data_IF_529041894213
#
_entry.id   IF_529041894213
#
_cell.length_a   1.000
_cell.length_b   1.000
_cell.length_c   1.000
_cell.angle_alpha   90.00
_cell.angle_beta   90.00
_cell.angle_gamma   90.00
#
_symmetry.space_group_name_H-M   'P 1'
#
loop_
_entity.id
_entity.type
_entity.pdbx_description
1 polymer ?
#
# COMPACT_ATOMS: atom_id res chain seq x y z
N UNK A 1 14.12 17.81 25.75
CA UNK A 1 13.77 16.49 24.82
C UNK A 1 12.73 17.26 24.07
N UNK A 2 12.86 17.49 22.17
CA UNK A 2 12.26 17.80 21.73
C UNK A 2 10.83 16.79 21.24
N UNK A 3 9.98 17.75 21.58
CA UNK A 3 8.34 17.21 20.76
C UNK A 3 8.20 16.47 19.79
N UNK A 4 8.95 15.27 19.15
CA UNK A 4 8.88 14.64 17.98
C UNK A 4 8.12 13.77 17.75
N UNK A 5 7.27 13.27 18.56
CA UNK A 5 5.71 12.48 18.72
C UNK A 5 4.54 12.70 17.26
N UNK A 6 4.06 13.91 17.51
CA UNK A 6 3.21 13.73 16.71
C UNK A 6 3.32 13.83 15.54
N UNK A 7 4.67 14.74 14.80
CA UNK A 7 5.06 13.94 13.54
C UNK A 7 5.87 13.17 13.00
N UNK A 8 6.12 12.46 13.82
CA UNK A 8 6.33 10.97 13.63
C UNK A 8 5.60 10.23 13.31
N UNK A 9 4.26 10.63 14.48
CA UNK A 9 3.05 9.85 14.17
C UNK A 9 2.66 9.68 12.86
N UNK A 10 2.43 11.03 12.48
CA UNK A 10 2.18 11.68 11.14
C UNK A 10 2.69 11.35 9.83
N UNK A 11 4.13 10.94 9.75
CA UNK A 11 4.85 10.37 9.08
C UNK A 11 4.33 9.14 8.86
N UNK A 12 4.19 8.08 9.67
CA UNK A 12 3.98 6.55 10.10
C UNK A 12 2.95 6.23 9.28
N UNK A 13 1.75 7.12 9.64
CA UNK A 13 0.67 7.01 9.17
C UNK A 13 0.44 7.47 7.36
N UNK A 14 1.05 8.44 7.06
CA UNK A 14 1.09 8.55 5.36
C UNK A 14 2.27 7.42 4.87
N UNK A 15 3.20 7.06 5.28
CA UNK A 15 3.54 5.93 5.09
C UNK A 15 3.28 4.46 4.85
N UNK A 16 2.45 4.37 5.78
CA UNK A 16 1.57 3.32 5.91
C UNK A 16 0.32 3.69 4.76
N UNK A 17 0.23 4.36 4.36
CA UNK A 17 -1.54 5.00 4.02
C UNK A 17 -1.13 4.80 1.97
N UNK A 18 0.72 4.82 1.59
CA UNK A 18 1.05 5.21 0.98
C UNK A 18 1.82 3.66 0.22
N UNK A 19 2.16 2.85 1.21
CA UNK A 19 2.26 1.43 1.44
C UNK A 19 1.18 0.15 1.31
N UNK A 20 -0.08 1.00 1.06
CA UNK A 20 -1.50 0.06 1.14
C UNK A 20 -1.87 0.85 -0.15
N UNK A 21 -1.60 1.48 -0.70
CA UNK A 21 -1.68 2.58 -2.05
C UNK A 21 -2.62 1.96 -3.40
N UNK A 22 -1.49 0.69 -3.53
CA UNK A 22 -2.02 -0.63 -4.56
C UNK A 22 -3.35 -1.30 -4.40
N UNK A 23 -3.33 -1.67 -2.71
CA UNK A 23 -4.39 -2.70 -2.12
C UNK A 23 -5.72 -1.33 -2.16
N UNK A 24 -5.50 -0.23 -1.84
CA UNK A 24 -7.03 0.18 -1.85
C UNK A 24 -7.43 0.91 -3.15
N UNK A 25 -6.57 0.66 -4.49
CA UNK A 25 -7.20 1.29 -5.80
C UNK A 25 -7.83 -0.42 -6.25
N UNK A 26 -7.05 -1.10 -5.69
CA UNK A 26 -8.06 -3.09 -6.08
C UNK A 26 -8.97 -2.99 -5.16
N UNK A 27 -9.36 -1.92 -4.01
CA UNK A 27 -10.67 -2.29 -3.19
C UNK A 27 -11.87 -1.21 -4.01
N UNK A 28 -11.49 -0.73 -3.94
CA UNK A 28 -11.92 1.04 -4.70
C UNK A 28 -12.81 0.41 -6.21
N UNK A 29 -11.97 -0.06 -7.02
CA UNK A 29 -12.66 -0.26 -8.30
C UNK A 29 -13.13 -1.69 -8.52
N UNK A 30 -13.10 -2.52 -7.15
CA UNK A 30 -13.66 -3.78 -6.89
C UNK A 30 -12.96 -5.22 -8.05
N UNK A 31 -12.02 -4.86 -7.71
CA UNK A 31 -11.04 -5.54 -9.02
C UNK A 31 -11.46 -7.02 -8.58
N UNK A 32 -11.66 -8.18 -9.21
CA UNK A 32 -11.85 -9.41 -8.82
C UNK A 32 -10.94 -10.29 -7.92
N UNK A 33 -9.74 -9.16 -8.39
CA UNK A 33 -8.10 -10.02 -8.27
C UNK A 33 -7.80 -9.39 -6.47
N UNK A 34 -8.29 -8.06 -5.61
CA UNK A 34 -8.31 -7.37 -5.01
C UNK A 34 -7.58 -8.30 -3.66
N UNK A 35 -7.90 -9.48 -3.28
CA UNK A 35 -7.58 -10.42 -2.58
C UNK A 35 -6.08 -10.70 -2.67
N UNK A 36 -5.40 -11.11 -4.02
CA UNK A 36 -4.27 -11.52 -4.86
C UNK A 36 -3.50 -10.60 -4.57
N UNK A 37 -3.84 -9.33 -5.05
CA UNK A 37 -3.61 -7.49 -5.04
C UNK A 37 -2.79 -7.52 -3.22
N UNK A 38 -4.05 -7.59 -2.55
CA UNK A 38 -3.47 -7.55 -1.06
C UNK A 38 -2.53 -8.26 -0.59
N UNK A 39 -2.84 -9.50 -0.68
CA UNK A 39 -2.01 -10.79 -0.46
C UNK A 39 -0.32 -10.38 -0.59
N UNK A 40 -0.07 -10.20 -2.11
CA UNK A 40 0.84 -9.49 -3.08
C UNK A 40 1.51 -8.40 -2.51
N UNK A 41 1.00 -7.38 -1.70
CA UNK A 41 1.46 -6.19 -1.19
C UNK A 41 1.66 -6.40 0.01
N UNK A 42 1.20 -7.69 0.68
CA UNK A 42 1.42 -7.64 2.11
C UNK A 42 2.87 -8.11 2.25
N UNK A 43 3.11 -9.46 1.37
CA UNK A 43 4.12 -10.31 0.87
C UNK A 43 5.08 -9.92 0.70
N UNK A 44 5.20 -8.76 -0.48
CA UNK A 44 6.20 -8.99 -1.18
C UNK A 44 6.42 -6.91 -1.33
N UNK A 45 5.05 -6.42 -1.00
CA UNK A 45 5.67 -5.06 -1.12
C UNK A 45 6.44 -4.32 0.05
N UNK A 46 7.28 -4.94 0.81
CA UNK A 46 8.33 -4.54 1.57
C UNK A 46 9.77 -4.05 0.28
N UNK A 47 9.39 -4.89 -0.90
CA UNK A 47 10.06 -4.67 -2.56
C UNK A 47 9.53 -3.94 -2.70
N UNK A 48 10.69 -2.74 -3.50
CA UNK A 48 10.21 -1.87 -4.44
C UNK A 48 9.31 -2.74 -5.66
N UNK A 49 10.01 -3.64 -6.21
CA UNK A 49 9.06 -4.48 -7.70
C UNK A 49 7.94 -5.05 -7.17
N UNK A 50 7.62 -5.70 -5.39
CA UNK A 50 6.45 -6.43 -5.14
C UNK A 50 5.32 -5.44 -5.33
N UNK A 51 5.86 -3.56 -4.70
CA UNK A 51 5.09 -2.74 -5.14
C UNK A 51 4.57 -2.25 -6.11
N UNK A 52 5.23 -2.50 -7.22
CA UNK A 52 5.73 -1.83 -8.67
C UNK A 52 4.28 -2.34 -9.39
N UNK A 53 4.36 -3.99 -8.93
CA UNK A 53 3.81 -5.03 -9.45
C UNK A 53 2.15 -4.98 -8.94
N UNK A 54 2.16 -4.95 -7.64
CA UNK A 54 0.74 -4.85 -6.78
C UNK A 54 -0.13 -3.65 -7.68
N UNK A 55 0.62 -2.39 -7.56
CA UNK A 55 0.15 -1.25 -8.14
C UNK A 55 -0.49 -1.66 -9.87
N UNK A 56 0.72 -1.80 -10.23
CA UNK A 56 0.13 -2.11 -12.29
C UNK A 56 -1.08 -3.02 -12.18
N UNK A 57 -0.70 -4.15 -11.60
CA UNK A 57 -1.63 -4.72 -11.46
C UNK A 57 -3.35 -4.46 -10.64
N UNK A 58 -3.00 -3.33 -9.96
CA UNK A 58 -4.79 -3.05 -9.31
C UNK A 58 -5.07 -2.08 -10.16
N UNK A 59 -4.25 -1.23 -11.27
CA UNK A 59 -4.62 -0.87 -12.31
C UNK A 59 -5.58 -1.64 -13.31
N UNK A 60 -4.76 -2.45 -13.91
CA UNK A 60 -5.05 -3.22 -14.75
C UNK A 60 -6.66 -3.99 -14.61
N UNK A 61 -7.29 -4.27 -15.69
CA UNK A 61 -8.47 -4.85 -15.52
C UNK A 61 -9.14 -6.03 -14.60
#
# INVERSE_FOLDING_TARGET
>A
MQNFTMLELLLIVLIFALYFLPTFIAFLRHHKNKLAIFLLNLFLGWTILGWVVSLVWSVIK
#
